data_IF_782656139542
#
_entry.id   IF_782656139542
#
_cell.length_a   1.000
_cell.length_b   1.000
_cell.length_c   1.000
_cell.angle_alpha   90.00
_cell.angle_beta   90.00
_cell.angle_gamma   90.00
#
_symmetry.space_group_name_H-M   'P 1'
#
loop_
_entity.id
_entity.type
_entity.pdbx_description
1 polymer ?
#
# COMPACT_ATOMS: atom_id res chain seq x y z
N UNK A 1 -24.59 -0.80 -8.19
CA UNK A 1 -23.28 -0.75 -8.74
C UNK A 1 -22.32 -1.89 -9.10
N UNK A 2 -22.21 -1.77 -10.47
CA UNK A 2 -21.18 -3.08 -10.77
C UNK A 2 -20.09 -2.86 -9.97
N UNK A 3 -19.66 -4.04 -9.72
CA UNK A 3 -18.00 -4.29 -9.08
C UNK A 3 -17.16 -4.79 -10.87
N UNK A 4 -16.71 -4.09 -11.07
CA UNK A 4 -15.64 -4.68 -12.05
C UNK A 4 -14.39 -4.79 -11.67
N UNK A 5 -13.61 -4.47 -10.54
CA UNK A 5 -12.14 -5.05 -10.08
C UNK A 5 -12.55 -4.78 -8.60
N UNK A 6 -11.50 -5.70 -7.81
CA UNK A 6 -11.52 -6.66 -6.58
C UNK A 6 -9.79 -6.60 -6.54
N UNK A 7 -8.95 -5.74 -5.29
CA UNK A 7 -7.94 -5.85 -5.16
C UNK A 7 -8.10 -6.02 -3.15
N UNK A 8 -7.94 -7.16 -2.94
CA UNK A 8 -8.45 -8.19 -1.74
C UNK A 8 -6.96 -8.49 -1.62
N UNK A 9 -6.48 -8.28 -0.20
CA UNK A 9 -5.48 -8.79 0.43
C UNK A 9 -5.93 -9.47 1.31
N UNK A 10 -5.67 -11.28 1.40
CA UNK A 10 -6.39 -11.93 2.07
C UNK A 10 -6.07 -12.34 3.70
N UNK A 11 -4.88 -11.77 3.91
CA UNK A 11 -4.48 -11.70 5.14
C UNK A 11 -4.88 -10.31 5.84
N UNK A 12 -5.30 -9.30 5.67
CA UNK A 12 -5.62 -8.20 6.25
C UNK A 12 -6.67 -7.34 5.85
N UNK A 13 -7.41 -6.74 6.51
CA UNK A 13 -8.29 -5.54 6.11
C UNK A 13 -7.54 -4.18 5.85
N UNK A 14 -8.09 -3.42 5.15
CA UNK A 14 -7.96 -2.19 4.49
C UNK A 14 -8.56 -1.33 5.52
N UNK A 15 -8.18 -0.15 6.14
CA UNK A 15 -8.60 1.06 6.94
C UNK A 15 -8.88 2.51 6.17
N UNK A 16 -7.42 2.50 5.62
CA UNK A 16 -7.77 4.21 5.08
C UNK A 16 -6.63 4.15 3.89
N UNK A 17 -7.24 4.46 2.85
CA UNK A 17 -7.04 4.45 1.52
C UNK A 17 -7.10 5.85 0.66
N UNK A 18 -6.10 6.07 0.15
CA UNK A 18 -5.76 7.32 -1.01
C UNK A 18 -5.51 7.28 -2.14
N UNK A 19 -6.12 7.79 -3.00
CA UNK A 19 -5.93 7.98 -4.34
C UNK A 19 -5.01 8.54 -5.13
N UNK A 20 -3.66 8.82 -5.91
CA UNK A 20 -2.71 9.87 -6.08
C UNK A 20 -2.22 9.79 -7.54
N UNK A 21 -2.68 10.46 -8.63
CA UNK A 21 -2.21 10.10 -9.92
C UNK A 21 -3.36 8.19 -9.76
N UNK A 22 -1.89 7.58 -10.68
CA UNK A 22 -2.37 6.48 -11.42
C UNK A 22 -2.32 4.80 -10.24
N UNK A 23 -1.42 5.46 -8.50
CA UNK A 23 -1.58 4.40 -7.11
C UNK A 23 -2.74 4.90 -6.65
N UNK A 24 -3.10 3.73 -5.98
CA UNK A 24 -3.65 3.60 -4.43
C UNK A 24 -2.66 3.08 -3.85
N UNK A 25 -2.83 4.28 -2.57
CA UNK A 25 -2.19 4.02 -1.35
C UNK A 25 -2.80 3.74 -0.03
N UNK A 26 -2.46 2.37 0.37
CA UNK A 26 -3.73 1.77 1.46
C UNK A 26 -2.69 1.17 2.60
N UNK A 27 -3.96 1.92 4.08
CA UNK A 27 -2.84 1.42 5.11
C UNK A 27 -3.99 -0.16 5.45
N UNK A 28 -2.99 -0.92 5.69
CA UNK A 28 -4.00 -2.48 5.97
C UNK A 28 -3.92 -3.01 7.53
N UNK A 29 -3.43 -2.15 8.46
CA UNK A 29 -3.48 -2.67 9.88
C UNK A 29 -2.04 -3.55 9.95
N UNK A 30 -2.16 -4.94 9.64
CA UNK A 30 -1.10 -5.79 10.06
C UNK A 30 -0.18 -6.34 9.08
N UNK A 31 -0.72 -5.86 7.62
CA UNK A 31 -0.33 -6.24 6.75
C UNK A 31 0.41 -4.46 6.05
N UNK A 32 0.26 -3.63 7.27
CA UNK A 32 0.92 -2.81 6.97
C UNK A 32 0.81 -1.90 5.70
N UNK A 33 1.44 -1.17 5.27
CA UNK A 33 1.27 -0.19 3.91
C UNK A 33 0.88 -1.06 2.95
N UNK A 34 0.00 -0.82 1.70
CA UNK A 34 0.16 -0.91 0.33
C UNK A 34 0.09 0.15 -0.58
N UNK A 35 0.44 -0.54 -1.69
CA UNK A 35 0.83 0.54 -2.89
C UNK A 35 0.25 -0.42 -4.27
N UNK A 36 -0.81 -0.31 -5.04
CA UNK A 36 -1.26 -0.58 -5.77
C UNK A 36 -1.25 0.29 -7.23
N UNK A 37 -0.92 -0.34 -7.92
CA UNK A 37 -0.83 0.23 -9.48
C UNK A 37 -2.15 0.07 -10.01
N UNK A 38 -3.33 1.01 -10.32
CA UNK A 38 -4.72 1.46 -10.52
C UNK A 38 -4.30 2.21 -12.07
N UNK A 39 -3.33 2.32 -12.91
CA UNK A 39 -3.08 2.70 -13.91
C UNK A 39 -4.23 1.95 -15.08
N UNK A 40 -4.51 1.95 -16.51
CA UNK A 40 -5.51 1.34 -17.36
C UNK A 40 -6.83 1.00 -16.88
N UNK A 41 -7.15 -0.40 -17.49
CA UNK A 41 -8.08 -1.02 -17.51
C UNK A 41 -8.11 -1.22 -15.82
N UNK A 42 -8.98 -1.41 -14.90
CA UNK A 42 -9.36 -2.41 -13.97
C UNK A 42 -10.80 -3.10 -14.25
N UNK A 43 -10.04 -4.96 -13.99
CA UNK A 43 -10.93 -5.92 -14.42
C UNK A 43 -10.76 -6.57 -13.59
N UNK A 44 -11.36 -7.35 -12.98
CA UNK A 44 -11.21 -8.57 -12.07
C UNK A 44 -10.70 -8.59 -10.73
N UNK A 45 -9.65 -9.38 -10.22
CA UNK A 45 -8.66 -9.57 -9.24
C UNK A 45 -7.50 -8.75 -9.57
N UNK A 46 -7.35 -7.73 -9.53
CA UNK A 46 -5.87 -6.84 -9.42
C UNK A 46 -5.04 -7.29 -8.54
N UNK A 47 -5.20 -7.98 -7.63
CA UNK A 47 -3.73 -8.28 -6.78
C UNK A 47 -3.21 -9.34 -7.18
N UNK A 48 -4.43 -10.55 -7.33
CA UNK A 48 -3.89 -11.94 -8.16
C UNK A 48 -3.42 -11.24 -9.85
N UNK A 49 -3.57 -9.94 -10.56
CA UNK A 49 -3.40 -9.24 -11.72
C UNK A 49 -1.79 -8.80 -11.34
N UNK A 50 -1.14 -9.28 -10.14
CA UNK A 50 0.08 -8.55 -9.49
C UNK A 50 0.00 -7.09 -9.72
N UNK A 51 -0.77 -6.22 -9.23
CA UNK A 51 -0.61 -4.49 -9.60
C UNK A 51 -0.40 -4.35 -8.39
N UNK A 52 0.00 -4.78 -6.49
CA UNK A 52 0.56 -4.37 -6.04
C UNK A 52 2.00 -3.91 -6.25
N UNK A 53 2.81 -2.46 -6.24
CA UNK A 53 3.83 -2.35 -6.76
C UNK A 53 4.54 -2.28 -5.26
N UNK A 54 4.01 -1.95 -4.28
CA UNK A 54 5.21 -2.09 -2.99
C UNK A 54 4.46 -2.37 -2.13
N UNK A 55 5.03 -2.81 -0.70
CA UNK A 55 4.46 -2.73 0.63
C UNK A 55 5.68 -2.31 1.63
N UNK A 56 4.89 -2.19 2.98
CA UNK A 56 5.99 -2.09 3.42
C UNK A 56 5.03 -2.05 5.37
N UNK A 57 5.75 -3.22 5.64
CA UNK A 57 5.58 -4.08 7.38
C UNK A 57 5.95 -3.22 8.31
N UNK A 58 5.63 -2.39 9.21
CA UNK A 58 6.59 -1.88 10.19
C UNK A 58 6.88 -2.86 11.74
N UNK A 59 7.62 -3.85 11.27
CA UNK A 59 7.59 -4.90 12.36
C UNK A 59 8.94 -4.24 13.50
N UNK A 60 8.43 -2.86 14.13
CA UNK A 60 9.33 -2.27 15.00
C UNK A 60 9.68 -3.31 16.41
N UNK A 61 10.82 -3.75 16.74
CA UNK A 61 11.13 -4.02 17.71
C UNK A 61 11.00 -3.28 18.92
N UNK A 62 10.47 -2.14 19.12
CA UNK A 62 10.82 -1.02 20.36
C UNK A 62 9.56 -0.18 20.31
N UNK A 63 8.58 -1.03 19.48
CA UNK A 63 7.11 -0.40 19.45
C UNK A 63 6.32 -0.54 20.72
N UNK A 64 5.21 0.11 21.05
CA UNK A 64 4.33 0.27 22.25
C UNK A 64 3.61 -1.24 22.15
N UNK A 65 3.78 -2.07 20.91
CA UNK A 65 3.31 -3.74 21.10
C UNK A 65 4.48 -4.40 20.24
N UNK A 66 5.82 -5.04 20.71
CA UNK A 66 7.03 -5.47 19.80
C UNK A 66 6.48 -6.24 18.71
N UNK A 67 6.88 -5.99 17.55
CA UNK A 67 6.61 -6.11 16.57
C UNK A 67 5.18 -6.78 15.67
N UNK A 68 4.32 -5.79 16.25
CA UNK A 68 2.76 -5.93 16.13
C UNK A 68 2.62 -4.52 15.15
N UNK A 69 2.08 -5.07 13.88
CA UNK A 69 1.99 -3.64 12.98
C UNK A 69 0.43 -3.63 13.18
N UNK A 70 0.34 -2.45 13.20
CA UNK A 70 -1.17 -1.75 13.02
C UNK A 70 -0.93 -0.30 12.22
N UNK A 71 -0.90 -0.82 10.63
CA UNK A 71 -0.76 0.59 10.04
C UNK A 71 -2.81 1.26 9.95
N UNK A 72 -2.54 2.61 10.28
CA UNK A 72 -3.89 2.76 10.33
C UNK A 72 -4.50 3.44 9.03
N UNK A 73 -3.08 4.50 8.32
CA UNK A 73 -3.42 4.84 6.89
C UNK A 73 -2.23 5.81 6.34
N UNK A 74 -2.23 5.74 4.92
CA UNK A 74 -1.09 6.86 4.45
C UNK A 74 -1.87 7.63 3.81
N UNK A 75 -0.66 9.04 3.61
CA UNK A 75 -1.05 10.44 2.79
C UNK A 75 0.15 10.36 1.64
N UNK A 76 0.47 10.82 0.33
CA UNK A 76 1.06 11.13 -0.22
C UNK A 76 1.86 12.75 0.19
N UNK A 77 2.77 12.97 -0.34
CA UNK A 77 3.31 14.47 -0.42
C UNK A 77 4.23 14.38 -0.99
N UNK A 78 4.29 15.22 -2.38
CA UNK A 78 5.46 15.34 -3.31
C UNK A 78 5.98 13.71 -3.75
N UNK A 79 7.48 13.35 -3.36
CA UNK A 79 7.66 12.33 -3.87
C UNK A 79 7.70 11.20 -2.27
N UNK A 80 6.81 11.71 -1.63
CA UNK A 80 6.99 10.66 -0.36
C UNK A 80 5.45 10.27 0.00
N UNK A 81 5.54 9.38 0.56
CA UNK A 81 4.11 8.55 1.64
C UNK A 81 4.65 8.85 3.07
N UNK A 82 3.63 9.16 3.57
CA UNK A 82 3.43 9.42 5.28
C UNK A 82 2.74 7.94 5.60
N UNK A 83 3.21 7.73 6.67
CA UNK A 83 2.32 6.90 7.04
C UNK A 83 1.90 6.35 8.32
N UNK A 84 1.26 6.23 9.41
CA UNK A 84 1.24 5.50 10.54
C UNK A 84 1.26 4.33 11.09
N UNK A 85 1.72 4.09 11.60
CA UNK A 85 1.40 2.74 12.61
C UNK A 85 1.25 2.59 14.48
N UNK A 86 -0.02 2.25 14.48
CA UNK A 86 -0.28 2.92 15.71
C UNK A 86 0.55 2.42 17.15
N UNK A 87 1.18 1.44 16.68
CA UNK A 87 2.27 0.96 17.68
C UNK A 87 3.85 1.27 17.63
N UNK A 88 4.18 1.82 16.33
CA UNK A 88 5.86 2.43 16.02
C UNK A 88 5.81 3.48 15.52
N UNK A 89 4.78 4.11 15.26
CA UNK A 89 5.27 6.00 14.89
C UNK A 89 4.52 6.17 13.55
N UNK A 90 5.33 7.18 12.89
CA UNK A 90 5.41 7.95 12.00
C UNK A 90 6.20 7.43 11.31
N UNK A 91 5.91 7.17 9.83
CA UNK A 91 7.05 6.63 9.24
C UNK A 91 7.28 7.75 7.98
N UNK A 92 7.94 7.85 6.97
CA UNK A 92 7.99 8.33 5.46
C UNK A 92 8.98 7.62 4.79
N UNK A 93 8.36 6.83 3.65
CA UNK A 93 8.82 6.49 2.77
C UNK A 93 8.93 7.00 1.25
N UNK A 94 9.83 6.52 0.58
CA UNK A 94 10.01 6.88 -1.62
C UNK A 94 9.62 5.57 -1.93
N UNK A 95 8.64 5.69 -2.80
CA UNK A 95 8.70 4.74 -4.03
C UNK A 95 9.93 4.91 -4.48
N UNK A 96 10.85 3.43 -4.94
CA UNK A 96 11.78 3.47 -5.73
C UNK A 96 11.62 3.73 -6.95
N UNK A 97 12.09 4.31 -8.00
CA UNK A 97 11.94 4.19 -9.56
C UNK A 97 12.16 3.13 -9.99
N UNK A 98 11.35 2.23 -10.27
CA UNK A 98 11.48 1.53 -11.35
C UNK A 98 12.16 1.48 -11.92
N UNK A 99 13.58 1.23 -12.40
CA UNK A 99 14.15 1.58 -13.43
C UNK A 99 13.08 0.88 -14.72
N UNK A 100 13.07 1.37 -15.66
CA UNK A 100 12.41 1.08 -16.76
C UNK A 100 13.04 0.42 -17.36
N UNK A 101 12.87 -1.42 -17.38
CA UNK A 101 13.93 -1.81 -18.33
C UNK A 101 12.82 -1.54 -19.06
N UNK A 102 13.67 -1.37 -20.56
CA UNK A 102 13.10 -1.35 -21.98
C UNK A 102 12.58 -2.45 -22.30
N UNK A 103 10.85 -2.37 -22.31
CA UNK A 103 10.04 -3.37 -22.96
C UNK A 103 9.10 -4.17 -21.66
N UNK A 104 8.36 -3.56 -20.60
CA UNK A 104 7.26 -3.89 -20.22
C UNK A 104 6.14 -3.06 -21.23
N UNK A 105 5.38 -4.17 -21.11
CA UNK A 105 4.31 -3.67 -22.35
C UNK A 105 2.95 -2.63 -22.08
#
# INVERSE_FOLDING_TARGET
PKEDAIYEVPEAGSHNLWVYGDILIAGNYQAGLRVVDISGELLGDIYKQGREIGYYVPYHKDGKIPNAPMVWGAQPYKDYIFFVDMNSGLYCIQLEELEKGSGAP
#
